data_IF_465896125882
#
_entry.id   IF_465896125882
#
_cell.length_a   1.000
_cell.length_b   1.000
_cell.length_c   1.000
_cell.angle_alpha   90.00
_cell.angle_beta   90.00
_cell.angle_gamma   90.00
#
_symmetry.space_group_name_H-M   'P 1'
#
loop_
_entity.id
_entity.type
_entity.pdbx_description
1 polymer ?
#
# COMPACT_ATOMS: atom_id res chain seq x y z
N UNK A 1 -7.50 -3.70 -30.02
CA UNK A 1 -6.29 -4.03 -28.71
C UNK A 1 -7.25 -3.74 -27.26
N UNK A 2 -8.41 -4.20 -27.00
CA UNK A 2 -9.14 -3.93 -25.84
C UNK A 2 -7.61 -3.77 -24.37
N UNK A 3 -7.51 -2.69 -24.72
CA UNK A 3 -6.68 -2.35 -22.84
C UNK A 3 -8.06 -1.66 -21.86
N UNK A 4 -8.90 -2.49 -21.67
CA UNK A 4 -9.63 -1.98 -20.38
C UNK A 4 -9.14 -2.48 -18.87
N UNK A 5 -8.20 -1.52 -18.85
CA UNK A 5 -8.16 -1.10 -17.36
C UNK A 5 -8.84 -0.16 -16.73
N UNK A 6 -9.98 -0.65 -15.77
CA UNK A 6 -10.73 0.68 -15.60
C UNK A 6 -9.65 1.70 -15.14
N UNK A 7 -9.72 3.01 -14.76
CA UNK A 7 -9.41 3.85 -14.16
C UNK A 7 -9.26 3.85 -12.75
N UNK A 8 -7.82 4.15 -12.02
CA UNK A 8 -7.44 4.14 -11.24
C UNK A 8 -8.65 4.78 -10.13
N UNK A 9 -9.23 5.96 -10.72
CA UNK A 9 -10.21 6.29 -9.42
C UNK A 9 -11.36 5.59 -9.76
N UNK A 10 -11.56 4.35 -10.26
CA UNK A 10 -12.60 3.14 -10.03
C UNK A 10 -11.98 1.81 -9.22
N UNK A 11 -10.87 2.25 -9.26
CA UNK A 11 -10.51 0.84 -8.66
C UNK A 11 -10.77 0.79 -6.96
N UNK A 12 -10.78 -0.46 -6.13
CA UNK A 12 -10.69 -0.37 -4.45
C UNK A 12 -9.98 0.27 -3.86
N UNK A 13 -10.24 0.89 -2.83
CA UNK A 13 -9.57 2.00 -2.06
C UNK A 13 -8.30 1.27 -1.82
N UNK A 14 -8.18 0.19 -2.02
CA UNK A 14 -6.43 -0.98 -1.21
C UNK A 14 -6.25 -0.46 -2.14
N UNK A 15 -6.13 -0.53 -3.66
CA UNK A 15 -5.48 -0.60 -4.85
C UNK A 15 -4.99 0.76 -4.86
N UNK A 16 -5.46 1.98 -4.91
CA UNK A 16 -5.24 3.20 -5.10
C UNK A 16 -4.51 3.45 -3.83
N UNK A 17 -4.63 3.31 -2.38
CA UNK A 17 -3.81 3.46 -1.63
C UNK A 17 -2.22 2.92 -1.75
N UNK A 18 -2.22 1.34 -2.42
CA UNK A 18 -0.94 0.50 -2.91
C UNK A 18 -0.23 1.37 -3.85
N UNK A 19 -1.05 2.20 -4.81
CA UNK A 19 -0.52 2.98 -5.43
C UNK A 19 0.22 4.46 -5.15
N UNK A 20 -0.62 5.10 -4.89
CA UNK A 20 -0.26 6.26 -4.34
C UNK A 20 1.04 6.11 -2.90
N UNK A 21 0.72 4.62 -2.29
CA UNK A 21 2.10 4.26 -1.51
C UNK A 21 3.33 4.04 -2.28
N UNK A 22 3.01 3.32 -3.08
CA UNK A 22 4.32 3.16 -3.97
C UNK A 22 5.05 4.43 -4.31
N UNK A 23 4.01 4.89 -5.29
CA UNK A 23 4.83 6.28 -5.65
C UNK A 23 5.43 7.18 -4.69
N UNK A 24 4.94 7.33 -3.49
CA UNK A 24 5.53 7.95 -2.29
C UNK A 24 6.68 7.24 -2.38
N UNK A 25 7.51 6.55 -2.27
CA UNK A 25 8.41 5.48 -1.38
C UNK A 25 9.60 5.14 -2.83
N UNK A 26 9.15 5.44 -4.25
CA UNK A 26 9.78 5.89 -5.60
C UNK A 26 10.15 6.92 -5.52
N UNK A 27 9.08 8.42 -5.51
CA UNK A 27 9.56 9.86 -5.26
C UNK A 27 10.86 10.15 -3.97
N UNK A 28 10.92 9.06 -3.37
CA UNK A 28 11.77 9.38 -2.13
C UNK A 28 13.14 8.59 -2.47
N UNK A 29 13.48 7.96 -3.33
CA UNK A 29 14.23 7.28 -4.11
C UNK A 29 14.60 5.98 -3.20
N UNK A 30 13.39 5.07 -2.25
CA UNK A 30 13.58 4.49 -1.42
C UNK A 30 14.12 3.18 -2.27
N UNK A 31 15.16 2.46 -1.55
CA UNK A 31 15.44 1.07 -1.41
C UNK A 31 14.26 0.03 -2.03
N UNK A 32 14.10 -0.78 -2.78
CA UNK A 32 12.56 -1.81 -2.77
C UNK A 32 12.88 -2.81 -1.45
N UNK A 33 13.65 -3.63 -1.34
CA UNK A 33 14.05 -3.88 -0.20
C UNK A 33 13.78 -3.17 1.39
N UNK A 34 14.29 -1.92 1.27
CA UNK A 34 13.50 -1.18 2.77
C UNK A 34 12.42 -0.53 2.60
N UNK A 35 11.67 -0.74 1.84
CA UNK A 35 10.65 -0.14 1.18
C UNK A 35 9.32 -1.62 1.85
N UNK A 36 10.11 -2.71 1.27
CA UNK A 36 9.32 -3.67 1.55
C UNK A 36 9.34 -4.17 3.60
N UNK A 37 10.96 -3.71 4.03
CA UNK A 37 10.70 -4.08 5.55
C UNK A 37 9.60 -3.53 5.95
N UNK A 38 10.19 -1.85 5.82
CA UNK A 38 9.05 -0.94 6.31
C UNK A 38 7.59 -1.24 6.54
N UNK A 39 7.29 -1.29 5.00
CA UNK A 39 5.42 -2.19 5.47
C UNK A 39 5.35 -3.29 5.92
N UNK A 40 6.55 -3.80 5.86
CA UNK A 40 5.95 -5.38 7.25
C UNK A 40 5.73 -5.35 8.50
N UNK A 41 6.84 -3.73 9.22
CA UNK A 41 6.24 -3.10 10.12
C UNK A 41 5.11 -2.53 10.16
N UNK A 42 4.79 -1.83 9.23
CA UNK A 42 3.41 -1.03 9.25
C UNK A 42 2.05 -1.84 9.48
N UNK A 43 2.45 -2.86 8.37
CA UNK A 43 1.48 -4.31 8.62
C UNK A 43 1.09 -4.73 9.79
N UNK A 44 2.60 -5.23 10.46
CA UNK A 44 2.16 -5.85 11.67
C UNK A 44 1.76 -4.56 13.13
N UNK A 45 2.20 -3.40 12.79
CA UNK A 45 1.60 -2.24 14.04
C UNK A 45 -0.39 -2.24 13.29
N UNK A 46 -0.34 -2.44 12.51
CA UNK A 46 -1.89 -1.88 11.78
C UNK A 46 -2.81 -3.55 12.31
N UNK A 47 -2.00 -4.51 12.25
CA UNK A 47 -2.92 -5.79 12.74
C UNK A 47 -2.93 -6.04 14.18
N UNK A 48 -2.06 -5.67 14.74
CA UNK A 48 -1.60 -5.42 16.12
C UNK A 48 -2.90 -4.67 16.92
N UNK A 49 -3.08 -2.76 16.60
CA UNK A 49 -4.38 -2.32 16.17
C UNK A 49 -5.25 -2.87 16.38
N UNK A 50 -5.85 -3.48 15.10
CA UNK A 50 -6.95 -4.15 14.88
C UNK A 50 -7.41 -5.28 15.37
N UNK A 51 -6.40 -6.19 16.14
CA UNK A 51 -6.63 -7.11 16.98
C UNK A 51 -7.01 -6.47 18.98
N UNK A 52 -6.54 -5.02 18.93
CA UNK A 52 -6.57 -4.40 20.58
C UNK A 52 -8.13 -3.48 20.28
N UNK A 53 -8.49 -3.40 19.31
CA UNK A 53 -10.00 -2.85 19.00
C UNK A 53 -11.13 -3.63 18.95
N UNK A 54 -10.72 -4.97 18.84
CA UNK A 54 -11.78 -6.38 19.13
C UNK A 54 -11.97 -6.42 19.65
N UNK A 55 -11.40 -6.36 21.06
CA UNK A 55 -10.69 -6.59 22.98
C UNK A 55 -11.73 -5.51 23.62
#
# INVERSE_FOLDING_TARGET
MSNTHPPLEQAPEEIKLAVDLIYLLESNDIAPEIALAALKIVQQDIEHRLQTQKA
#
